data_IF_842903986098
#
_entry.id   IF_842903986098
#
_cell.length_a   1.000
_cell.length_b   1.000
_cell.length_c   1.000
_cell.angle_alpha   90.00
_cell.angle_beta   90.00
_cell.angle_gamma   90.00
#
_symmetry.space_group_name_H-M   'P 1'
#
loop_
_entity.id
_entity.type
_entity.pdbx_description
1 polymer ?
#
# COMPACT_ATOMS: atom_id res chain seq x y z
N UNK A 1 6.37 -60.80 -44.59
CA UNK A 1 6.74 -59.60 -42.89
C UNK A 1 7.84 -59.38 -42.83
N UNK A 2 8.47 -58.59 -42.27
CA UNK A 2 9.44 -58.08 -41.89
C UNK A 2 9.14 -58.46 -39.65
N UNK A 3 10.37 -58.82 -39.29
CA UNK A 3 10.48 -58.65 -37.88
C UNK A 3 10.02 -57.40 -37.41
N UNK A 4 10.19 -55.90 -37.86
CA UNK A 4 9.97 -54.65 -37.59
C UNK A 4 8.85 -54.67 -37.74
N UNK A 5 8.07 -54.73 -39.03
CA UNK A 5 6.25 -54.54 -39.23
C UNK A 5 5.62 -55.22 -37.98
N UNK A 6 6.03 -56.78 -38.07
CA UNK A 6 5.51 -57.08 -36.72
C UNK A 6 5.65 -56.35 -35.25
N UNK A 7 6.58 -56.17 -34.78
CA UNK A 7 7.25 -55.49 -33.87
C UNK A 7 6.01 -54.22 -33.06
N UNK A 8 5.98 -53.45 -34.89
CA UNK A 8 5.31 -52.27 -34.88
C UNK A 8 3.31 -52.40 -35.19
N UNK A 9 2.79 -53.47 -35.56
CA UNK A 9 1.99 -54.31 -35.43
C UNK A 9 1.24 -54.20 -34.02
N UNK A 10 1.73 -54.84 -33.44
CA UNK A 10 2.15 -55.57 -31.52
C UNK A 10 1.92 -54.73 -30.83
N UNK A 11 2.55 -53.46 -30.92
CA UNK A 11 2.53 -51.94 -30.71
C UNK A 11 1.14 -51.26 -30.95
N UNK A 12 0.70 -51.78 -31.47
CA UNK A 12 -0.60 -51.13 -31.89
C UNK A 12 -1.82 -51.57 -31.54
N UNK A 13 -2.19 -53.09 -31.65
CA UNK A 13 -2.80 -53.65 -31.49
C UNK A 13 -2.88 -54.54 -30.28
N UNK A 14 -2.20 -54.39 -29.51
CA UNK A 14 -1.73 -55.12 -27.92
C UNK A 14 -1.72 -54.21 -27.02
N UNK A 15 -2.23 -53.94 -26.19
CA UNK A 15 -2.47 -52.73 -24.95
C UNK A 15 -1.29 -52.94 -24.10
N UNK A 16 -1.49 -54.37 -23.62
CA UNK A 16 0.07 -54.68 -22.82
C UNK A 16 1.29 -55.03 -22.71
N UNK A 17 1.40 -55.90 -24.48
CA UNK A 17 2.48 -55.03 -24.59
C UNK A 17 2.86 -54.33 -24.66
N UNK A 18 2.61 -53.09 -25.03
CA UNK A 18 2.48 -51.28 -25.85
C UNK A 18 2.92 -50.89 -24.13
N UNK A 19 2.18 -51.17 -23.17
CA UNK A 19 2.63 -50.67 -21.93
C UNK A 19 3.91 -51.64 -20.98
N UNK A 20 4.01 -52.31 -21.23
CA UNK A 20 5.61 -53.25 -21.02
C UNK A 20 6.87 -53.15 -21.63
N UNK A 21 6.50 -52.67 -23.10
CA UNK A 21 7.76 -51.80 -23.57
C UNK A 21 7.64 -50.41 -23.25
N UNK A 22 6.76 -49.39 -22.77
CA UNK A 22 7.00 -48.20 -22.14
C UNK A 22 7.69 -48.22 -20.87
N UNK A 23 7.81 -49.24 -20.24
CA UNK A 23 7.99 -49.59 -18.86
C UNK A 23 9.53 -49.98 -19.19
N UNK A 24 10.08 -50.63 -19.56
CA UNK A 24 11.22 -50.87 -20.32
C UNK A 24 12.34 -50.08 -20.61
N UNK A 25 11.59 -48.82 -21.43
CA UNK A 25 12.03 -47.47 -22.02
C UNK A 25 12.39 -46.62 -20.93
N UNK A 26 11.78 -47.03 -20.08
CA UNK A 26 11.58 -45.87 -18.85
C UNK A 26 10.70 -44.44 -19.03
N UNK A 27 9.67 -44.98 -20.28
CA UNK A 27 8.72 -43.82 -20.48
C UNK A 27 7.58 -43.55 -19.44
N UNK A 28 7.28 -44.69 -18.88
CA UNK A 28 6.30 -44.62 -17.37
C UNK A 28 6.54 -43.66 -16.27
N UNK A 29 8.11 -43.76 -16.30
CA UNK A 29 8.72 -43.24 -15.04
C UNK A 29 8.74 -41.71 -15.94
N UNK A 30 8.46 -41.06 -17.08
CA UNK A 30 8.79 -40.01 -17.80
C UNK A 30 7.62 -39.43 -17.79
N UNK A 31 6.32 -40.11 -17.65
CA UNK A 31 5.26 -39.73 -17.61
C UNK A 31 4.53 -39.02 -16.32
N UNK A 32 4.82 -39.61 -15.30
CA UNK A 32 4.85 -39.33 -13.37
C UNK A 32 5.57 -38.35 -13.28
N UNK A 33 6.73 -38.05 -13.84
CA UNK A 33 7.47 -36.73 -13.61
C UNK A 33 6.64 -35.53 -14.38
N UNK A 34 6.19 -35.67 -15.49
CA UNK A 34 5.50 -34.91 -16.25
C UNK A 34 4.24 -34.56 -15.24
N UNK A 35 3.37 -35.78 -15.38
CA UNK A 35 2.37 -35.17 -14.26
C UNK A 35 2.00 -34.51 -12.77
N UNK A 36 3.40 -34.93 -12.12
CA UNK A 36 4.24 -34.09 -11.25
C UNK A 36 4.82 -32.53 -11.44
N UNK A 37 4.86 -32.28 -12.29
CA UNK A 37 5.35 -31.04 -12.71
C UNK A 37 4.15 -30.48 -13.21
N UNK A 38 3.15 -30.99 -14.10
CA UNK A 38 1.86 -30.74 -14.22
C UNK A 38 0.95 -29.92 -13.07
N UNK A 39 1.01 -30.54 -11.66
CA UNK A 39 0.28 -30.76 -10.74
C UNK A 39 1.47 -29.33 -10.00
N UNK A 40 2.93 -29.38 -9.61
CA UNK A 40 3.44 -28.37 -9.37
C UNK A 40 3.06 -27.24 -10.06
N UNK A 41 3.32 -26.66 -11.23
CA UNK A 41 2.85 -25.88 -12.50
C UNK A 41 1.44 -25.18 -11.95
N UNK A 42 0.54 -26.27 -11.60
CA UNK A 42 -1.03 -26.01 -11.23
C UNK A 42 -0.59 -25.00 -10.59
N UNK A 43 -0.36 -25.51 -8.79
CA UNK A 43 -0.46 -25.00 -7.80
C UNK A 43 0.78 -23.68 -7.96
N UNK A 44 1.69 -23.24 -8.50
CA UNK A 44 2.18 -22.19 -8.32
C UNK A 44 1.28 -20.82 -9.42
N UNK A 45 0.45 -21.72 -10.00
CA UNK A 45 -0.71 -20.66 -11.28
C UNK A 45 -1.28 -20.26 -9.90
N UNK A 46 -2.21 -20.77 -8.84
CA UNK A 46 -3.02 -20.57 -7.62
C UNK A 46 -2.39 -19.10 -7.08
N UNK A 47 -0.78 -19.63 -6.17
CA UNK A 47 0.14 -19.06 -5.90
C UNK A 47 0.23 -17.45 -6.37
N UNK A 48 0.40 -17.47 -7.65
CA UNK A 48 0.42 -16.45 -8.67
C UNK A 48 -0.84 -15.60 -8.62
N UNK A 49 -2.04 -16.44 -8.54
CA UNK A 49 -3.32 -15.83 -8.48
C UNK A 49 -3.29 -15.06 -7.14
N UNK A 50 -3.56 -15.97 -6.52
CA UNK A 50 -3.37 -15.51 -4.92
C UNK A 50 -2.44 -13.98 -4.49
N UNK A 51 -1.58 -14.12 -4.88
CA UNK A 51 -0.29 -13.23 -4.84
C UNK A 51 -0.80 -11.90 -5.35
N UNK A 52 -1.19 -11.75 -7.23
CA UNK A 52 -2.04 -10.89 -7.80
C UNK A 52 -3.21 -10.42 -7.04
N UNK A 53 -3.97 -10.71 -6.08
CA UNK A 53 -5.37 -10.74 -5.64
C UNK A 53 -4.88 -9.36 -4.27
N UNK A 54 -4.01 -10.26 -3.48
CA UNK A 54 -3.18 -9.43 -2.61
C UNK A 54 -2.73 -8.04 -2.93
N UNK A 55 -1.74 -8.11 -3.95
CA UNK A 55 -1.42 -7.16 -4.60
C UNK A 55 -2.30 -6.03 -4.76
N UNK A 56 -3.42 -6.45 -5.42
CA UNK A 56 -4.35 -5.14 -5.56
C UNK A 56 -4.88 -4.74 -4.72
N UNK A 57 -5.23 -5.58 -3.97
CA UNK A 57 -5.75 -5.08 -2.29
C UNK A 57 -5.07 -3.94 -1.50
N UNK A 58 -3.65 -4.41 -1.62
CA UNK A 58 -2.44 -3.46 -0.65
C UNK A 58 -2.60 -2.44 -1.36
N UNK A 59 -2.56 -2.27 -3.07
CA UNK A 59 -2.58 -0.59 -3.91
C UNK A 59 -4.12 0.29 -3.45
N UNK A 60 -4.93 -0.64 -3.09
CA UNK A 60 -6.28 -0.03 -2.43
C UNK A 60 -5.94 0.59 -1.45
N UNK A 61 -5.29 -0.12 -0.24
CA UNK A 61 -5.02 0.58 1.20
C UNK A 61 -4.47 1.30 0.80
N UNK A 62 -2.79 1.81 -0.05
CA UNK A 62 -1.96 2.66 -0.39
C UNK A 62 -2.93 3.66 -0.88
N UNK A 63 -3.70 3.50 -1.97
CA UNK A 63 -4.13 4.56 -2.50
C UNK A 63 -5.22 5.16 -0.96
N UNK A 64 -6.30 4.82 -0.35
CA UNK A 64 -6.99 5.16 0.49
C UNK A 64 -6.06 5.54 2.10
N UNK A 65 -5.10 5.54 2.62
CA UNK A 65 -3.55 6.12 3.09
C UNK A 65 -3.21 7.72 2.65
N UNK A 66 -3.20 7.59 0.78
CA UNK A 66 -2.91 8.89 0.77
C UNK A 66 -3.66 9.76 0.83
N UNK A 67 -5.37 9.53 0.16
CA UNK A 67 -6.04 10.16 0.65
C UNK A 67 -6.44 10.67 1.38
N UNK A 68 -6.29 10.02 2.69
CA UNK A 68 -6.20 10.20 4.30
C UNK A 68 -5.24 11.45 4.70
N UNK A 69 -4.04 11.19 3.94
CA UNK A 69 -2.69 12.14 4.35
C UNK A 69 -2.80 13.45 3.51
N UNK A 70 -3.68 13.48 2.64
CA UNK A 70 -3.52 14.79 1.36
C UNK A 70 -4.46 15.71 3.17
N UNK A 71 -5.96 15.10 3.31
CA UNK A 71 -7.09 15.51 4.12
C UNK A 71 -6.05 16.17 5.60
N UNK A 72 -4.48 15.43 6.01
CA UNK A 72 -4.03 15.42 7.00
C UNK A 72 -3.63 17.12 6.98
N UNK A 73 -3.02 17.14 6.09
CA UNK A 73 -1.58 17.76 5.15
C UNK A 73 -2.92 19.10 4.70
N UNK A 74 -3.96 18.89 4.78
CA UNK A 74 -5.09 20.22 4.12
C UNK A 74 -5.08 21.04 6.06
N UNK A 75 -5.87 20.27 6.82
CA UNK A 75 -6.20 20.15 8.37
C UNK A 75 -4.59 21.22 8.74
N UNK A 76 -4.01 20.39 8.69
CA UNK A 76 -2.43 20.91 9.21
C UNK A 76 -2.21 22.62 8.95
N UNK A 77 -2.24 22.81 7.95
CA UNK A 77 -2.40 24.17 6.94
C UNK A 77 -3.75 24.84 7.47
N UNK A 78 -4.36 24.72 7.57
CA UNK A 78 -5.83 25.34 7.86
C UNK A 78 -5.04 26.11 9.83
N UNK A 79 -5.19 24.93 10.61
CA UNK A 79 -4.33 25.01 11.70
C UNK A 79 -3.52 26.28 11.63
N UNK A 80 -2.36 25.88 10.68
CA UNK A 80 -1.63 27.12 10.92
C UNK A 80 -1.80 28.68 10.42
N UNK A 81 -2.88 28.49 9.59
CA UNK A 81 -3.62 30.28 8.98
C UNK A 81 -4.11 30.52 10.56
N UNK A 82 -4.84 30.17 10.84
CA UNK A 82 -5.57 30.41 12.64
C UNK A 82 -4.95 30.36 13.87
N UNK A 83 -3.45 30.00 13.54
CA UNK A 83 -2.70 30.03 14.37
C UNK A 83 -2.10 30.96 14.37
N UNK A 84 -1.65 31.60 13.24
CA UNK A 84 -1.50 32.89 12.61
C UNK A 84 -1.94 34.44 12.82
N UNK A 85 -3.47 34.04 12.37
CA UNK A 85 -4.74 34.70 12.88
C UNK A 85 -5.02 35.15 14.54
N UNK A 86 -4.54 34.03 15.16
CA UNK A 86 -4.57 34.34 16.61
C UNK A 86 -3.05 35.15 17.74
N UNK A 87 -2.03 34.88 16.54
CA UNK A 87 -0.89 35.82 16.40
C UNK A 87 -1.11 37.05 16.42
N UNK A 88 -1.44 37.54 15.63
CA UNK A 88 -1.53 38.97 15.08
C UNK A 88 -3.15 39.14 16.16
N UNK A 89 -3.90 39.22 16.33
CA UNK A 89 -5.13 39.80 17.52
C UNK A 89 -4.10 39.33 18.77
N UNK A 90 -2.69 38.75 19.17
CA UNK A 90 -2.30 39.08 20.38
C UNK A 90 -1.08 40.33 20.41
N UNK A 91 -0.65 40.55 18.69
CA UNK A 91 0.18 41.50 18.63
C UNK A 91 -0.63 43.18 19.12
N UNK A 92 -1.80 43.02 18.43
CA UNK A 92 -3.10 44.19 18.77
C UNK A 92 -3.38 44.36 19.88
N UNK A 93 -3.46 43.18 20.55
CA UNK A 93 -3.82 43.40 22.11
C UNK A 93 -2.89 43.68 23.56
N UNK A 94 -1.52 43.10 22.92
CA UNK A 94 -0.20 43.62 23.75
C UNK A 94 -0.15 45.63 23.21
N UNK A 95 -0.15 45.87 21.73
CA UNK A 95 -0.49 47.44 21.76
C UNK A 95 -1.33 47.90 22.53
N UNK A 96 -2.49 47.18 22.49
CA UNK A 96 -4.02 48.23 23.04
C UNK A 96 -3.51 48.25 24.96
N UNK A 97 -2.97 47.40 25.43
CA UNK A 97 -2.08 46.94 26.43
C UNK A 97 -1.37 48.53 27.17
N UNK A 98 -0.21 48.75 26.02
CA UNK A 98 0.84 49.51 26.05
C UNK A 98 0.05 50.89 26.09
N UNK A 99 -0.92 51.23 25.18
CA UNK A 99 -1.76 52.44 24.68
C UNK A 99 -2.31 53.05 25.88
N UNK A 100 -2.93 52.11 26.78
CA UNK A 100 -4.30 51.88 27.91
C UNK A 100 -2.86 52.10 28.61
N UNK A 101 -1.92 51.80 28.86
CA UNK A 101 -1.06 51.75 30.11
C UNK A 101 -0.78 53.23 30.26
N UNK A 102 0.19 53.70 29.24
CA UNK A 102 0.19 55.33 28.83
C UNK A 102 -0.28 56.17 29.39
N UNK A 103 -1.85 55.98 28.49
CA UNK A 103 -3.16 56.65 29.31
C UNK A 103 -3.65 56.76 30.38
N UNK A 104 -3.33 55.84 31.27
CA UNK A 104 -3.37 55.65 32.49
C UNK A 104 -2.13 56.23 32.85
N UNK A 105 -1.26 56.13 32.93
CA UNK A 105 0.15 57.09 33.57
C UNK A 105 -0.20 58.67 33.62
N UNK A 106 -0.59 59.18 32.16
CA UNK A 106 -0.92 60.31 31.69
C UNK A 106 -2.19 60.96 33.08
N UNK A 107 -2.85 60.02 32.91
CA UNK A 107 -4.14 60.65 33.60
C UNK A 107 -3.41 61.00 35.28
N UNK A 108 -2.99 59.82 35.79
CA UNK A 108 -2.45 60.00 37.53
C UNK A 108 -1.36 60.83 37.43
N UNK A 109 -0.28 61.67 36.57
CA UNK A 109 0.56 62.52 36.30
C UNK A 109 -0.42 63.78 36.61
N UNK A 110 -1.70 64.09 35.62
CA UNK A 110 -2.33 65.45 35.79
C UNK A 110 -3.08 65.50 37.18
N UNK A 111 -3.56 64.52 37.53
CA UNK A 111 -4.01 64.37 39.31
C UNK A 111 -3.24 64.75 39.99
N UNK A 112 -1.33 64.34 39.96
CA UNK A 112 -0.92 64.82 41.33
C UNK A 112 -0.44 66.12 40.74
N UNK A 113 -0.11 66.71 39.61
CA UNK A 113 0.01 68.31 39.24
C UNK A 113 -1.11 69.19 40.43
N UNK A 114 -2.18 68.56 39.38
CA UNK A 114 -3.62 69.30 40.51
C UNK A 114 -3.80 69.36 42.06
N UNK A 115 -2.75 68.44 42.96
CA UNK A 115 -3.23 68.52 44.00
C UNK A 115 -1.83 69.32 45.02
N UNK A 116 -0.92 69.25 44.37
CA UNK A 116 -0.06 69.98 44.56
C UNK A 116 0.57 71.84 44.19
N UNK A 117 -0.69 72.33 43.52
CA UNK A 117 -1.13 73.58 43.14
C UNK A 117 -2.17 74.58 43.96
#
# INVERSE_FOLDING_TARGET
MSLREEFLELLKRDEEFRYTVLGYLGLDEITRRMDAYQSTQTKIWGDIRGIKEDQLKIWEEIKGLREEQTKIWEEIKGLREDFNKMLGRMELLEKGHVDIRQTVEGLRSELFVGFDS
#
